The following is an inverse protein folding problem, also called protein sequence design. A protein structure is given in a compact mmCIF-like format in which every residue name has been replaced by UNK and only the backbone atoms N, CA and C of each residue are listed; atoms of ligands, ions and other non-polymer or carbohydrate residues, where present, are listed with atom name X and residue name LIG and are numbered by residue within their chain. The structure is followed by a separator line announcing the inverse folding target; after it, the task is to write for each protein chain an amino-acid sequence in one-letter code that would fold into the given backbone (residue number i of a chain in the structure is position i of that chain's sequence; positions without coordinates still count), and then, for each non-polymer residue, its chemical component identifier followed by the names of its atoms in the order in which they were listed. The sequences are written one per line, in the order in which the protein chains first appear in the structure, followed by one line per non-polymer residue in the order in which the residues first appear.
data_IF_446738404498
#
_entry.id   IF_446738404498
#
_cell.length_a   1.000
_cell.length_b   1.000
_cell.length_c   1.000
_cell.angle_alpha   90.00
_cell.angle_beta   90.00
_cell.angle_gamma   90.00
#
_symmetry.space_group_name_H-M   'P 1'
#
loop_
_entity.id
_entity.type
_entity.pdbx_description
1 polymer ?
#
# COMPACT_ATOMS: atom_id res chain seq x y z
N UNK A 1 -41.85 1.48 12.16
CA UNK A 1 -40.83 2.21 12.52
C UNK A 1 -39.51 1.28 12.92
N UNK A 2 -38.57 0.94 11.67
CA UNK A 2 -37.23 0.64 12.07
C UNK A 2 -36.96 1.02 13.41
N UNK A 3 -36.65 0.44 14.16
CA UNK A 3 -35.30 1.17 15.15
C UNK A 3 -34.42 1.74 14.54
N UNK A 4 -33.68 2.92 15.09
CA UNK A 4 -32.18 3.95 14.44
C UNK A 4 -31.23 2.70 14.72
N UNK A 5 -30.05 2.39 13.72
CA UNK A 5 -28.99 1.42 14.16
C UNK A 5 -27.70 2.25 14.35
N UNK A 6 -27.40 1.82 15.28
CA UNK A 6 -26.16 2.53 15.49
C UNK A 6 -24.99 2.13 14.50
N UNK A 7 -23.83 2.98 14.13
CA UNK A 7 -22.85 2.48 12.87
C UNK A 7 -22.05 1.66 13.52
N UNK A 8 -21.56 0.75 12.93
CA UNK A 8 -20.55 -0.18 12.95
C UNK A 8 -19.34 0.53 12.89
N UNK A 9 -18.67 0.20 14.50
CA UNK A 9 -17.32 0.54 14.28
C UNK A 9 -16.32 -0.65 14.64
N UNK A 10 -15.29 -0.82 13.81
CA UNK A 10 -14.59 -2.69 14.55
C UNK A 10 -13.59 -2.31 15.53
N UNK A 11 -13.76 -3.41 16.38
CA UNK A 11 -12.48 -3.74 17.56
C UNK A 11 -11.55 -3.26 17.36
N UNK A 12 -10.97 -3.49 16.14
CA UNK A 12 -9.61 -3.33 15.59
C UNK A 12 -9.59 -3.23 14.21
N UNK A 13 -8.38 -3.10 13.39
CA UNK A 13 -8.62 -2.70 11.83
C UNK A 13 -8.14 -4.16 11.22
N UNK A 14 -8.40 -5.24 11.64
CA UNK A 14 -8.52 -6.96 10.82
C UNK A 14 -9.56 -7.28 11.12
N UNK A 15 -10.34 -6.42 11.86
CA UNK A 15 -11.68 -7.19 12.63
C UNK A 15 -12.56 -7.23 10.25
N UNK A 16 -12.80 -8.49 10.55
CA UNK A 16 -14.02 -9.31 9.07
C UNK A 16 -15.10 -8.05 9.28
N UNK A 17 -15.37 -6.90 8.11
CA UNK A 17 -16.33 -6.28 8.19
C UNK A 17 -18.24 -7.50 8.35
N UNK A 18 -18.61 -7.19 9.04
CA UNK A 18 -19.77 -8.16 9.43
C UNK A 18 -20.98 -7.96 7.84
N UNK A 19 -21.20 -9.32 7.60
CA UNK A 19 -22.50 -9.51 6.11
C UNK A 19 -23.77 -8.07 6.50
N UNK A 20 -24.05 -8.36 7.43
CA UNK A 20 -25.20 -6.69 7.84
C UNK A 20 -24.84 -5.19 7.18
N UNK A 21 -23.57 -5.14 7.89
CA UNK A 21 -23.05 -3.76 7.45
C UNK A 21 -22.12 -3.71 5.92
N UNK A 22 -22.41 -4.91 5.56
CA UNK A 22 -21.95 -4.57 3.95
C UNK A 22 -23.20 -4.54 3.07
N UNK A 23 -24.16 -5.39 3.37
CA UNK A 23 -25.27 -4.86 2.88
C UNK A 23 -25.62 -3.67 3.20
N UNK A 24 -26.00 -2.56 4.49
CA UNK A 24 -26.12 -1.68 4.67
C UNK A 24 -25.10 -0.46 3.67
N UNK A 25 -24.21 -0.49 3.31
CA UNK A 25 -23.05 -0.16 2.73
C UNK A 25 -23.36 0.12 1.72
N UNK A 26 -23.75 -1.46 1.00
CA UNK A 26 -24.15 -1.44 -0.33
C UNK A 26 -25.95 -1.02 -0.96
N UNK A 27 -26.44 -0.87 0.36
CA UNK A 27 -27.66 -0.15 -0.21
C UNK A 27 -27.44 1.50 0.15
N UNK A 28 -26.79 2.28 1.04
CA UNK A 28 -26.71 3.49 1.06
C UNK A 28 -26.37 4.01 0.25
N UNK A 29 -25.02 3.11 -0.22
CA UNK A 29 -24.72 3.38 -1.66
C UNK A 29 -25.08 3.26 -3.02
N UNK A 30 -26.59 2.79 -2.68
CA UNK A 30 -27.00 2.37 -4.32
C UNK A 30 -26.69 1.12 -5.01
N UNK A 31 -25.68 0.13 -4.62
CA UNK A 31 -24.90 -0.53 -5.30
C UNK A 31 -24.15 0.26 -6.42
N UNK A 32 -23.57 1.34 -5.92
CA UNK A 32 -22.80 2.06 -7.12
C UNK A 32 -21.21 1.76 -6.76
N UNK A 33 -20.30 1.13 -7.64
CA UNK A 33 -19.13 1.65 -7.06
C UNK A 33 -18.30 3.02 -7.20
N UNK A 34 -17.79 3.46 -5.42
CA UNK A 34 -17.29 4.91 -5.51
C UNK A 34 -16.61 5.08 -6.41
N UNK A 35 -15.61 4.02 -6.68
CA UNK A 35 -14.41 4.30 -7.11
C UNK A 35 -14.52 5.06 -8.90
N UNK A 36 -15.59 4.16 -9.46
CA UNK A 36 -15.60 4.36 -11.08
C UNK A 36 -17.25 4.93 -11.48
N UNK A 37 -18.20 4.94 -10.22
CA UNK A 37 -19.61 5.65 -10.46
C UNK A 37 -20.38 4.67 -11.10
N UNK A 38 -19.86 3.72 -11.44
CA UNK A 38 -20.85 2.18 -12.44
C UNK A 38 -21.69 1.61 -11.12
N UNK A 39 -22.26 1.07 -11.79
CA UNK A 39 -23.96 0.27 -10.72
C UNK A 39 -23.07 -1.10 -10.87
N UNK A 40 -22.93 -1.94 -9.32
CA UNK A 40 -22.59 -3.34 -9.28
C UNK A 40 -23.52 -3.89 -9.82
N UNK A 41 -23.37 -5.35 -10.51
CA UNK A 41 -24.24 -6.47 -10.35
C UNK A 41 -23.97 -7.24 -9.36
N UNK A 42 -24.16 -7.38 -8.30
CA UNK A 42 -23.57 -8.64 -7.40
C UNK A 42 -23.43 -9.97 -7.35
N UNK A 43 -24.46 -10.17 -8.34
CA UNK A 43 -24.59 -11.39 -8.92
C UNK A 43 -23.43 -12.16 -10.07
N UNK A 44 -22.86 -10.85 -11.15
CA UNK A 44 -22.16 -10.96 -11.59
C UNK A 44 -20.26 -10.32 -11.69
N UNK A 45 -20.77 -9.37 -10.80
CA UNK A 45 -18.99 -8.31 -10.19
C UNK A 45 -19.13 -9.02 -8.98
N UNK A 46 -17.37 -9.05 -8.91
CA UNK A 46 -16.73 -9.23 -7.79
C UNK A 46 -16.81 -7.84 -7.33
N UNK A 47 -16.90 -7.37 -6.13
CA UNK A 47 -16.76 -6.18 -5.37
C UNK A 47 -16.55 -6.56 -3.77
N UNK A 48 -16.04 -5.69 -3.30
CA UNK A 48 -15.29 -5.58 -2.11
C UNK A 48 -15.92 -4.39 -1.40
N UNK A 49 -15.88 -3.97 0.26
CA UNK A 49 -16.17 -3.10 1.10
C UNK A 49 -14.82 -2.94 1.16
N UNK A 50 -14.56 -1.10 0.58
CA UNK A 50 -13.82 -1.07 0.72
C UNK A 50 -13.04 0.63 1.67
N UNK A 51 -12.10 1.12 2.51
CA UNK A 51 -12.12 2.17 3.25
C UNK A 51 -12.07 3.53 2.25
N UNK A 52 -12.82 4.72 1.91
CA UNK A 52 -13.02 5.66 1.31
C UNK A 52 -11.31 6.54 1.59
N UNK A 53 -11.30 6.57 2.76
CA UNK A 53 -9.64 6.94 3.70
C UNK A 53 -9.07 5.40 4.09
N UNK A 54 -8.00 5.25 3.79
CA UNK A 54 -7.43 4.10 3.40
C UNK A 54 -6.75 4.25 5.21
N UNK A 55 -6.86 2.77 5.67
CA UNK A 55 -6.24 3.15 7.07
C UNK A 55 -5.06 3.37 7.79
N UNK A 56 -3.85 3.18 6.89
CA UNK A 56 -2.27 3.78 6.75
C UNK A 56 -2.46 5.32 6.67
N UNK A 57 -3.59 5.82 6.18
CA UNK A 57 -3.49 7.41 5.60
C UNK A 57 -4.58 7.91 6.83
N UNK A 58 -4.61 7.52 8.14
CA UNK A 58 -5.56 7.76 9.25
C UNK A 58 -6.70 7.71 8.55
N UNK A 59 -7.49 6.65 7.92
CA UNK A 59 -8.78 6.69 8.03
C UNK A 59 -9.23 5.29 9.02
N UNK A 60 -10.89 5.78 9.31
CA UNK A 60 -11.05 4.53 10.28
C UNK A 60 -11.72 3.48 9.78
N UNK A 61 -11.86 2.05 11.15
CA UNK A 61 -12.20 0.90 10.30
C UNK A 61 -13.44 1.02 10.68
N UNK A 62 -14.58 1.70 10.14
CA UNK A 62 -16.05 2.39 10.40
C UNK A 62 -16.93 2.22 9.30
N UNK A 63 -17.97 2.39 9.33
CA UNK A 63 -19.09 2.07 8.41
C UNK A 63 -19.05 3.53 7.56
N UNK A 64 -19.13 4.47 7.90
CA UNK A 64 -18.93 5.84 7.42
C UNK A 64 -17.82 5.91 6.71
N UNK A 65 -16.97 5.44 7.14
CA UNK A 65 -15.97 5.17 5.89
C UNK A 65 -15.83 3.95 4.91
N UNK A 66 -16.57 3.14 5.06
CA UNK A 66 -16.76 1.70 4.28
C UNK A 66 -18.00 2.18 2.99
N UNK A 67 -17.10 1.87 1.46
CA UNK A 67 -17.85 1.92 0.82
C UNK A 67 -17.84 0.59 -0.82
N UNK A 68 -18.66 0.49 -1.08
CA UNK A 68 -18.91 -0.58 -2.08
C UNK A 68 -17.72 -0.02 -3.10
N UNK A 69 -16.99 -1.10 -3.87
CA UNK A 69 -16.33 -0.95 -4.77
C UNK A 69 -16.06 -2.08 -5.47
N UNK A 70 -15.89 -1.63 -6.94
CA UNK A 70 -15.45 -3.04 -7.79
C UNK A 70 -14.29 -3.40 -7.71
N UNK A 71 -13.45 -4.97 -7.41
CA UNK A 71 -12.62 -5.58 -6.75
C UNK A 71 -11.63 -4.92 -8.13
N UNK A 72 -11.49 -4.70 -9.17
CA UNK A 72 -10.20 -4.20 -10.07
C UNK A 72 -10.04 -2.53 -9.90
N UNK A 73 -11.05 -1.68 -9.52
CA UNK A 73 -10.45 -0.28 -9.78
C UNK A 73 -10.02 -0.82 -7.96
N UNK A 74 -10.52 -1.10 -6.97
CA UNK A 74 -9.79 -1.61 -5.80
C UNK A 74 -8.25 -1.70 -5.77
N UNK A 75 -8.45 -2.77 -6.38
CA UNK A 75 -6.59 -3.32 -6.30
C UNK A 75 -5.83 -2.03 -6.59
N UNK A 76 -6.57 -1.63 -7.88
CA UNK A 76 -5.53 -0.19 -8.32
C UNK A 76 -5.30 0.86 -7.29
N UNK A 77 -6.47 1.29 -6.78
CA UNK A 77 -6.51 2.09 -5.48
C UNK A 77 -5.14 1.53 -4.38
N UNK A 78 -5.66 0.28 -4.19
CA UNK A 78 -4.65 -0.02 -2.99
C UNK A 78 -3.17 -0.39 -3.29
N UNK A 79 -2.67 -0.19 -5.03
CA UNK A 79 -1.58 -0.18 -5.44
C UNK A 79 -1.18 0.98 -5.29
N UNK A 80 -1.93 2.00 -6.00
CA UNK A 80 -1.31 3.43 -5.19
C UNK A 80 -0.87 3.72 -3.98
N UNK A 81 -1.88 3.02 -2.92
CA UNK A 81 -1.62 3.61 -1.52
C UNK A 81 -0.12 3.00 -1.05
N UNK A 82 -0.53 1.65 -1.06
CA UNK A 82 1.16 1.06 -0.94
C UNK A 82 2.00 1.63 -1.64
N UNK A 83 1.68 2.49 -2.75
CA UNK A 83 3.53 3.01 -3.00
C UNK A 83 3.14 4.56 -2.29
N UNK A 84 2.26 5.14 -1.86
CA UNK A 84 2.73 6.02 -0.78
C UNK A 84 3.36 5.64 0.43
N UNK A 85 2.48 4.87 1.35
CA UNK A 85 3.00 4.17 2.23
C UNK A 85 4.69 3.66 2.10
N UNK A 86 4.81 3.29 1.12
CA UNK A 86 6.47 2.52 0.82
C UNK A 86 7.20 4.25 0.71
N UNK A 87 6.55 4.76 0.13
CA UNK A 87 7.60 6.72 0.00
C UNK A 87 7.30 7.14 1.97
N UNK A 88 6.49 7.33 2.12
CA UNK A 88 6.47 7.74 3.62
C UNK A 88 7.53 7.12 4.44
N UNK A 89 7.49 5.77 4.84
CA UNK A 89 8.08 5.01 5.13
C UNK A 89 9.76 5.05 4.71
N UNK A 90 9.71 5.36 3.60
CA UNK A 90 11.59 5.52 2.74
C UNK A 90 11.68 7.13 3.48
N UNK A 91 11.10 8.02 3.49
CA UNK A 91 11.73 9.38 4.39
C UNK A 91 11.39 9.50 5.38
N UNK A 92 10.57 8.58 6.02
CA UNK A 92 10.60 8.85 7.71
C UNK A 92 12.09 8.35 7.75
N UNK A 93 12.67 6.73 7.70
CA UNK A 93 14.05 6.04 7.57
C UNK A 93 15.01 6.90 7.51
N UNK A 94 15.14 7.91 6.53
CA UNK A 94 16.18 8.75 5.92
C UNK A 94 15.93 9.96 6.90
N UNK A 95 15.29 10.42 7.37
CA UNK A 95 14.92 11.34 8.39
C UNK A 95 15.80 10.90 10.46
N UNK A 96 15.09 9.69 10.17
CA UNK A 96 15.74 8.60 11.38
C UNK A 96 16.86 8.07 10.91
N UNK A 97 17.69 8.64 10.18
CA UNK A 97 19.64 8.11 10.19
C UNK A 97 19.25 6.73 9.96
N UNK A 98 18.59 6.02 9.87
CA UNK A 98 18.31 4.50 9.41
C UNK A 98 18.41 4.23 7.97
N UNK A 99 19.69 4.64 7.09
CA UNK A 99 20.23 4.53 6.33
C UNK A 99 20.89 3.09 5.94
N UNK A 100 20.96 2.34 4.46
CA UNK A 100 22.31 1.60 4.41
C UNK A 100 22.59 2.41 4.07
N UNK A 101 24.28 1.85 4.35
CA UNK A 101 25.30 1.96 3.96
C UNK A 101 25.63 2.06 2.13
N UNK A 102 26.17 3.50 1.70
CA UNK A 102 25.56 3.40 0.04
C UNK A 102 26.31 2.48 -0.58
N UNK A 103 25.84 1.43 -1.25
CA UNK A 103 26.95 0.53 -2.02
C UNK A 103 27.82 0.71 -3.08
N UNK A 104 28.92 0.77 -3.05
CA UNK A 104 29.89 1.34 -3.92
C UNK A 104 29.61 0.04 -5.35
N UNK A 105 29.66 0.54 -6.32
CA UNK A 105 29.55 -0.83 -7.67
C UNK A 105 31.69 -0.98 -7.79
N UNK A 106 32.24 -0.22 -6.93
CA UNK A 106 33.67 -0.77 -7.19
C UNK A 106 34.02 -1.70 -6.12
N UNK A 107 34.84 -2.77 -5.60
CA UNK A 107 35.07 -3.51 -4.75
C UNK A 107 35.89 -2.23 -3.84
N UNK A 108 35.85 -2.32 -2.24
CA UNK A 108 36.36 -1.39 -1.69
C UNK A 108 38.02 -1.29 -1.77
N UNK A 109 38.25 -2.82 -2.16
CA UNK A 109 40.19 -2.73 -1.88
C UNK A 109 40.43 -2.96 -3.25
N UNK A 110 39.73 -3.39 -4.23
CA UNK A 110 40.31 -3.58 -5.90
C UNK A 110 39.81 -2.52 -6.22
N UNK A 111 40.64 -1.99 -7.91
CA UNK A 111 39.93 -1.30 -8.85
C UNK A 111 40.30 -1.98 -10.32
N UNK A 112 39.49 -2.63 -11.05
CA UNK A 112 40.00 -3.02 -12.56
C UNK A 112 39.71 -1.90 -12.93
N UNK A 113 40.88 -1.31 -13.97
CA UNK A 113 41.57 -0.50 -14.54
C UNK A 113 40.88 -0.57 -16.02
N UNK A 114 41.22 0.75 -16.95
CA UNK A 114 40.51 0.38 -18.39
C UNK A 114 41.28 -0.82 -19.22
N UNK A 115 42.11 -0.90 -18.65
CA UNK A 115 42.90 -1.82 -19.39
C UNK A 115 42.53 -3.41 -19.28
N UNK A 116 41.85 -3.75 -18.11
CA UNK A 116 41.52 -4.95 -17.72
C UNK A 116 41.98 -5.00 -16.24
N UNK A 117 43.79 -4.46 -16.17
CA UNK A 117 43.90 -5.18 -14.71
C UNK A 117 43.69 -4.60 -13.11
N UNK A 118 43.47 -5.78 -12.30
CA UNK A 118 43.04 -5.48 -10.99
C UNK A 118 44.27 -4.66 -10.06
N UNK A 119 44.27 -2.99 -9.80
CA UNK A 119 44.85 -3.07 -8.79
C UNK A 119 44.42 -3.03 -7.13
N UNK A 120 45.35 -3.21 -6.40
CA UNK A 120 45.13 -2.67 -4.75
C UNK A 120 45.48 -1.38 -4.53
N UNK A 121 43.84 -0.46 -4.18
CA UNK A 121 43.81 0.60 -4.24
C UNK A 121 44.37 1.03 -2.60
N UNK A 122 45.30 0.12 -2.09
CA UNK A 122 45.73 0.62 -0.78
C UNK A 122 47.29 0.67 -1.06
N UNK A 123 47.82 -0.15 -2.04
CA UNK A 123 49.06 -0.34 -2.25
C UNK A 123 49.60 0.01 -3.31
N UNK A 124 48.56 0.29 -4.81
CA UNK A 124 48.83 0.30 -5.90
C UNK A 124 49.34 -0.70 -6.66
N UNK A 125 49.38 -2.01 -6.15
CA UNK A 125 50.08 -3.41 -6.69
C UNK A 125 48.91 -3.93 -7.71
N UNK A 126 49.75 -3.95 -8.40
CA UNK A 126 48.45 -4.92 -9.51
C UNK A 126 48.49 -6.78 -8.91
N UNK A 127 47.27 -7.15 -8.53
CA UNK A 127 46.65 -8.05 -8.18
C UNK A 127 46.35 -9.15 -9.22
N UNK A 128 46.32 -8.91 -10.42
CA UNK A 128 46.06 -10.20 -11.42
C UNK A 128 45.67 -9.02 -12.63
N UNK A 129 45.69 -9.39 -13.95
CA UNK A 129 46.11 -9.05 -15.23
C UNK A 129 45.12 -10.16 -15.77
#
# INVERSE_FOLDING_TARGET
MARSVEEWIGRNDDQKVPPRVRMRVFDREGGICYLTGRKIDPIRDEWDVEHKVALILGGEHRESNLFPALREPHRRKTAVEMKVKSKIAKVRKKHLGITKPKSSLSHPRFKRCMDGTVVDRRTGEVVSR
#
